data_IF_203071143872
#
_entry.id   IF_203071143872
#
_cell.length_a   1.000
_cell.length_b   1.000
_cell.length_c   1.000
_cell.angle_alpha   90.00
_cell.angle_beta   90.00
_cell.angle_gamma   90.00
#
_symmetry.space_group_name_H-M   'P 1'
#
loop_
_entity.id
_entity.type
_entity.pdbx_description
1 polymer ?
#
# COMPACT_ATOMS: atom_id res chain seq x y z
N UNK A 1 -16.35 2.55 -1.39
CA UNK A 1 -15.53 1.77 -1.48
C UNK A 1 -15.94 0.83 -1.94
N UNK A 2 -14.85 -0.63 -2.56
CA UNK A 2 -15.77 -1.34 -3.32
C UNK A 2 -15.52 -2.41 -1.90
N UNK A 3 -15.81 -3.98 -2.09
CA UNK A 3 -15.95 -4.74 -0.87
C UNK A 3 -14.32 -5.06 -0.64
N UNK A 4 -13.47 -5.20 -2.08
CA UNK A 4 -11.75 -5.43 -1.66
C UNK A 4 -11.47 -4.56 -1.10
N UNK A 5 -11.70 -3.36 -1.09
CA UNK A 5 -11.24 -2.45 -0.74
C UNK A 5 -11.45 -2.20 0.70
N UNK A 6 -12.90 -2.56 1.28
CA UNK A 6 -13.11 -2.84 2.58
C UNK A 6 -12.19 -4.16 3.15
N UNK A 7 -12.33 -5.33 2.67
CA UNK A 7 -11.60 -6.63 2.83
C UNK A 7 -10.16 -5.93 3.24
N UNK A 8 -9.22 -5.32 2.12
CA UNK A 8 -7.62 -5.21 2.75
C UNK A 8 -7.61 -3.87 4.06
N UNK A 9 -8.28 -3.01 3.76
CA UNK A 9 -8.44 -1.82 4.68
C UNK A 9 -8.44 -2.46 6.36
N UNK A 10 -8.95 -3.99 6.60
CA UNK A 10 -9.57 -4.55 8.12
C UNK A 10 -8.38 -5.59 8.01
N UNK A 11 -7.99 -5.74 7.34
CA UNK A 11 -6.88 -7.06 7.18
C UNK A 11 -5.51 -6.25 7.44
N UNK A 12 -5.55 -4.47 7.15
CA UNK A 12 -3.96 -3.77 7.45
C UNK A 12 -4.69 -3.11 8.40
N UNK A 13 -5.51 -2.99 9.09
CA UNK A 13 -5.75 -2.48 11.04
C UNK A 13 -5.41 -3.71 11.24
N UNK A 14 -6.28 -4.65 11.22
CA UNK A 14 -6.01 -6.18 12.26
C UNK A 14 -4.49 -6.58 12.42
N UNK A 15 -4.02 -6.62 11.37
CA UNK A 15 -2.12 -7.26 11.08
C UNK A 15 -1.43 -6.51 11.45
N UNK A 16 -1.81 -5.63 10.71
CA UNK A 16 -0.42 -4.10 11.11
C UNK A 16 -1.34 -3.19 11.87
N UNK A 17 -1.15 -3.01 13.12
CA UNK A 17 -1.66 -2.27 13.69
C UNK A 17 -1.05 -0.47 13.86
N UNK A 18 -0.09 -0.50 12.92
CA UNK A 18 0.69 0.82 12.70
C UNK A 18 -0.20 1.32 12.02
N UNK A 19 -0.97 0.85 10.89
CA UNK A 19 -1.57 1.59 10.04
C UNK A 19 -2.96 2.05 10.69
N UNK A 20 -3.84 1.49 11.52
CA UNK A 20 -4.55 2.54 12.26
C UNK A 20 -3.97 3.75 12.52
N UNK A 21 -3.07 3.53 13.87
CA UNK A 21 -2.27 4.89 14.16
C UNK A 21 -1.99 5.97 13.19
N UNK A 22 -1.55 5.68 11.89
CA UNK A 22 -1.32 6.25 10.65
C UNK A 22 -2.81 7.07 10.08
N UNK A 23 -3.76 6.24 10.42
CA UNK A 23 -5.47 6.98 9.69
C UNK A 23 -4.98 6.33 8.67
N UNK A 24 -4.69 5.19 7.98
CA UNK A 24 -4.53 4.99 6.47
C UNK A 24 -5.99 4.62 5.82
N UNK A 25 -6.42 4.65 4.93
CA UNK A 25 -7.52 4.14 4.78
C UNK A 25 -7.25 3.62 3.01
N UNK A 26 -7.83 2.95 2.86
CA UNK A 26 -8.21 2.19 1.24
C UNK A 26 -8.61 2.66 0.73
N UNK A 27 -8.55 3.77 -0.47
CA UNK A 27 -9.27 4.32 -1.22
C UNK A 27 -10.16 3.50 -2.07
N UNK A 28 -9.45 3.34 -2.94
CA UNK A 28 -9.76 1.96 -4.46
C UNK A 28 -9.10 1.39 -4.57
N UNK A 29 -9.62 0.00 -5.25
CA UNK A 29 -8.90 -1.17 -5.77
C UNK A 29 -9.63 -1.24 -7.20
N UNK A 30 -8.98 -1.31 -8.22
CA UNK A 30 -8.99 -2.24 -9.54
C UNK A 30 -7.10 -2.91 -9.83
N UNK A 31 -7.79 -3.84 -10.68
CA UNK A 31 -6.12 -4.44 -11.26
C UNK A 31 -5.37 -3.80 -11.45
N UNK A 32 -5.57 -2.83 -11.91
CA UNK A 32 -4.51 -1.63 -12.40
C UNK A 32 -4.07 -1.05 -11.58
N UNK A 33 -4.79 -0.44 -10.75
CA UNK A 33 -4.06 -0.09 -9.47
C UNK A 33 -4.80 0.13 -8.00
N UNK A 34 -3.53 0.35 -6.77
CA UNK A 34 -3.99 0.57 -5.85
C UNK A 34 -3.84 1.82 -5.04
N UNK A 35 -5.08 1.86 -4.55
CA UNK A 35 -4.91 3.81 -3.99
C UNK A 35 -4.52 3.80 -2.35
N UNK A 36 -4.16 4.46 -1.55
CA UNK A 36 -3.98 4.11 -0.43
C UNK A 36 -4.32 6.09 -0.03
N UNK A 37 -4.75 6.30 0.95
CA UNK A 37 -5.07 7.49 1.72
C UNK A 37 -4.19 7.32 2.72
N UNK A 38 -3.63 8.88 3.08
CA UNK A 38 -2.77 9.30 4.36
C UNK A 38 -2.72 10.14 4.85
N UNK A 39 -3.58 10.80 6.15
CA UNK A 39 -3.99 11.77 6.29
C UNK A 39 -2.71 12.48 6.90
N UNK A 40 -2.46 13.49 7.11
CA UNK A 40 -0.91 14.32 7.34
C UNK A 40 -0.93 14.59 8.87
N UNK A 41 -2.28 14.40 9.17
CA UNK A 41 -2.46 15.23 11.47
C UNK A 41 -2.12 14.02 11.77
N UNK A 42 -2.05 12.60 11.51
CA UNK A 42 -1.19 11.31 11.73
C UNK A 42 0.14 11.24 11.95
N UNK A 43 0.64 11.92 9.87
CA UNK A 43 1.56 11.44 9.99
C UNK A 43 2.41 13.08 9.60
N UNK A 44 2.23 13.89 10.84
CA UNK A 44 3.53 15.39 10.25
C UNK A 44 4.94 14.89 11.08
N UNK A 45 5.95 15.52 10.56
CA UNK A 45 7.02 15.75 10.91
C UNK A 45 7.38 17.14 11.57
N UNK A 46 8.43 17.42 12.15
CA UNK A 46 8.68 18.70 12.96
C UNK A 46 8.44 19.77 12.31
N UNK A 47 8.57 19.73 10.85
CA UNK A 47 8.30 21.38 10.18
C UNK A 47 6.87 20.72 9.18
N UNK A 48 5.97 20.16 9.74
CA UNK A 48 4.30 20.27 9.20
C UNK A 48 4.17 20.15 7.87
N UNK A 49 5.32 19.26 7.71
CA UNK A 49 5.03 18.55 6.62
C UNK A 49 4.58 16.73 6.60
N UNK A 50 4.67 16.32 5.72
CA UNK A 50 4.60 14.74 5.64
C UNK A 50 5.98 14.13 6.26
N UNK A 51 5.93 13.45 7.03
CA UNK A 51 7.00 12.28 7.62
C UNK A 51 7.78 11.23 6.84
N UNK A 52 8.51 11.25 5.96
CA UNK A 52 9.13 10.61 4.92
C UNK A 52 8.70 9.31 5.35
N UNK A 53 9.18 8.71 6.66
CA UNK A 53 8.96 7.18 7.02
C UNK A 53 7.54 6.47 6.85
N UNK A 54 6.49 8.03 6.87
CA UNK A 54 4.93 7.59 6.99
C UNK A 54 4.61 7.37 4.93
N UNK A 55 5.67 8.35 4.33
CA UNK A 55 5.38 8.28 2.89
C UNK A 55 6.24 6.73 2.89
N UNK A 56 7.25 6.43 2.96
CA UNK A 56 7.76 4.86 2.70
C UNK A 56 7.06 3.81 3.15
N UNK A 57 6.54 3.89 4.46
CA UNK A 57 4.88 2.91 4.46
C UNK A 57 4.11 3.08 3.72
N UNK A 58 3.33 3.80 3.44
CA UNK A 58 2.41 4.12 2.40
C UNK A 58 3.19 3.57 1.40
N UNK A 59 3.75 3.99 0.51
CA UNK A 59 4.62 2.97 -0.86
C UNK A 59 4.60 1.54 -0.66
N UNK A 60 5.31 1.15 0.17
CA UNK A 60 5.33 -0.26 1.11
C UNK A 60 4.28 -0.83 1.22
N UNK A 61 2.85 0.20 1.50
CA UNK A 61 1.53 -0.86 1.69
C UNK A 61 1.00 -0.79 0.69
N UNK A 62 1.21 -0.16 -0.25
CA UNK A 62 0.41 0.36 -1.60
C UNK A 62 0.63 -1.48 -2.59
N UNK A 63 2.31 -1.30 -2.16
CA UNK A 63 2.63 -2.23 -3.10
C UNK A 63 2.25 -3.88 -2.45
N UNK A 64 2.49 -4.14 -0.78
CA UNK A 64 1.90 -5.19 -0.35
C UNK A 64 0.55 -5.28 -0.42
N UNK A 65 -0.48 -4.49 -0.48
CA UNK A 65 -1.70 -4.75 -0.53
C UNK A 65 -2.41 -4.98 -1.63
N UNK A 66 -1.68 -4.33 -2.75
CA UNK A 66 -1.83 -4.80 -4.36
C UNK A 66 -1.62 -6.09 -5.01
N UNK A 67 -0.74 -6.53 -4.24
CA UNK A 67 -0.19 -8.25 -4.11
C UNK A 67 -1.30 -8.83 -3.69
N UNK A 68 -1.30 -8.46 -2.23
CA UNK A 68 -2.05 -9.38 -1.54
C UNK A 68 -4.18 -9.60 -2.03
N UNK A 69 -3.95 -8.56 -2.90
CA UNK A 69 -5.40 -8.70 -3.20
C UNK A 69 -5.58 -9.73 -4.59
N UNK A 70 -4.43 -9.33 -5.57
CA UNK A 70 -3.88 -9.97 -6.42
C UNK A 70 -3.89 -11.61 -6.48
N UNK A 71 -3.22 -11.66 -5.59
CA UNK A 71 -2.89 -13.08 -4.93
C UNK A 71 -4.06 -14.34 -4.65
N UNK A 72 -5.32 -13.07 -3.98
CA UNK A 72 -6.51 -13.57 -3.58
C UNK A 72 -7.14 -13.70 -5.09
N UNK A 73 -7.30 -12.83 -5.83
CA UNK A 73 -8.02 -13.33 -6.75
C UNK A 73 -7.53 -14.70 -7.87
N UNK A 74 -6.09 -14.35 -7.52
CA UNK A 74 -5.71 -16.21 -8.31
C UNK A 74 -5.95 -17.22 -7.41
N UNK A 75 -7.03 -17.21 -6.32
CA UNK A 75 -6.65 -18.43 -5.21
C UNK A 75 -5.61 -18.59 -4.69
N UNK A 76 -4.62 -17.87 -4.44
CA UNK A 76 -3.33 -18.18 -3.68
C UNK A 76 -3.51 -17.49 -2.58
N UNK A 77 -4.02 -17.89 -0.94
CA UNK A 77 -3.83 -17.73 0.07
C UNK A 77 -2.64 -18.13 1.39
N UNK A 78 -2.11 -18.06 0.86
CA UNK A 78 -0.85 -19.08 1.51
C UNK A 78 0.44 -18.72 1.50
N UNK A 79 0.44 -17.71 0.68
CA UNK A 79 1.41 -16.92 0.50
C UNK A 79 1.64 -15.88 1.58
N UNK A 80 3.39 -15.99 1.57
CA UNK A 80 3.72 -14.43 2.29
C UNK A 80 4.72 -13.25 1.60
N UNK A 81 3.70 -12.34 1.79
CA UNK A 81 4.46 -11.30 1.14
C UNK A 81 5.59 -10.58 2.62
N UNK A 82 6.65 -10.61 2.19
CA UNK A 82 7.46 -9.56 2.83
C UNK A 82 8.25 -8.75 1.79
N UNK A 83 8.74 -7.88 2.36
CA UNK A 83 9.46 -6.70 1.31
C UNK A 83 11.09 -6.81 2.14
N UNK A 84 11.91 -7.02 0.98
CA UNK A 84 13.39 -7.18 1.01
C UNK A 84 14.09 -6.60 0.60
N UNK A 85 13.79 -5.45 -0.20
CA UNK A 85 14.59 -3.99 -0.55
C UNK A 85 13.78 -3.15 -0.75
N UNK A 86 13.97 -2.34 -1.17
CA UNK A 86 13.37 -0.79 -1.13
C UNK A 86 14.03 0.57 -1.95
N UNK A 87 13.90 1.39 -2.29
CA UNK A 87 14.39 2.57 -2.43
C UNK A 87 13.17 3.89 -2.67
N UNK A 88 13.29 4.92 -2.72
CA UNK A 88 12.93 6.07 -2.23
C UNK A 88 12.86 7.47 -2.12
N UNK A 89 12.88 8.35 -3.14
CA UNK A 89 13.11 9.78 -3.19
C UNK A 89 12.03 10.90 -2.40
N UNK A 90 12.29 11.39 -2.64
CA UNK A 90 11.80 12.59 -1.59
C UNK A 90 12.33 13.85 -2.63
N UNK A 91 11.58 14.37 -3.87
CA UNK A 91 11.92 14.99 -4.42
C UNK A 91 11.28 16.65 -4.13
N UNK A 92 10.27 16.83 -3.03
CA UNK A 92 9.39 17.93 -2.90
C UNK A 92 8.78 17.48 -1.46
N UNK A 93 8.60 18.77 -0.62
CA UNK A 93 7.65 18.23 0.53
C UNK A 93 6.28 17.94 0.60
N UNK A 94 5.59 16.97 1.14
CA UNK A 94 4.06 16.92 0.88
C UNK A 94 3.71 17.41 2.07
N UNK A 95 3.19 18.58 1.82
CA UNK A 95 2.23 19.59 2.59
C UNK A 95 0.70 19.31 3.16
N UNK A 96 0.41 18.46 2.42
CA UNK A 96 -1.33 18.05 2.82
C UNK A 96 -1.08 16.38 2.69
N UNK A 97 -2.67 15.78 2.84
CA UNK A 97 -2.53 14.92 2.66
C UNK A 97 -2.15 13.91 1.82
N UNK A 98 -1.67 12.57 1.68
CA UNK A 98 -0.93 11.98 0.34
C UNK A 98 -1.85 10.60 -0.01
N UNK A 99 -1.78 10.25 -0.75
CA UNK A 99 -2.25 8.92 -1.39
C UNK A 99 -1.37 8.24 -2.29
N UNK A 100 -1.06 7.18 -1.85
CA UNK A 100 -0.10 6.03 -2.03
C UNK A 100 -0.82 5.25 -3.32
N UNK A 101 0.11 5.05 -4.21
CA UNK A 101 -0.37 4.16 -5.48
C UNK A 101 0.48 3.39 -5.91
N UNK A 102 0.18 1.70 -5.83
CA UNK A 102 0.62 0.91 -6.41
C UNK A 102 -0.08 0.63 -7.77
N UNK A 103 1.07 1.22 -9.21
CA UNK A 103 0.23 0.54 -10.20
C UNK A 103 0.49 -0.98 -10.66
N UNK A 104 0.12 -1.51 -11.32
CA UNK A 104 -0.11 -3.25 -11.53
C UNK A 104 0.86 -3.35 -12.38
N UNK A 105 2.14 -4.18 -12.34
CA UNK A 105 3.26 -4.24 -13.36
C UNK A 105 2.62 -5.43 -14.64
N UNK A 106 3.10 -4.80 -15.89
CA UNK A 106 2.59 -5.91 -17.08
C UNK A 106 2.09 -7.43 -16.77
N UNK A 107 1.65 -7.79 -17.73
CA UNK A 107 1.27 -8.72 -17.14
C UNK A 107 2.21 -9.84 -17.88
N UNK A 108 2.94 -10.04 -18.60
CA UNK A 108 4.86 -10.56 -18.53
C UNK A 108 5.08 -10.71 -16.91
N UNK A 109 5.44 -9.77 -16.50
CA UNK A 109 6.48 -9.25 -15.36
C UNK A 109 5.64 -10.29 -14.32
N UNK A 110 4.04 -10.03 -14.48
CA UNK A 110 3.15 -10.15 -13.21
C UNK A 110 3.30 -12.10 -13.43
N UNK A 111 3.17 -12.96 -14.74
CA UNK A 111 3.30 -13.91 -14.92
C UNK A 111 4.37 -15.02 -14.56
N UNK A 112 5.82 -13.96 -14.99
CA UNK A 112 6.78 -14.33 -14.25
C UNK A 112 6.90 -14.37 -13.08
N UNK A 113 6.37 -13.65 -11.98
CA UNK A 113 6.13 -13.46 -10.63
C UNK A 113 5.68 -14.77 -10.02
N UNK A 114 4.41 -15.06 -10.66
CA UNK A 114 4.14 -16.31 -10.56
C UNK A 114 4.56 -17.80 -10.40
N UNK A 115 5.30 -17.67 -11.63
CA UNK A 115 6.20 -19.25 -11.84
C UNK A 115 6.70 -18.94 -10.94
N UNK A 116 7.36 -18.47 -9.75
CA UNK A 116 8.57 -18.72 -8.41
C UNK A 116 7.50 -18.49 -6.94
N UNK A 117 6.28 -18.96 -6.93
CA UNK A 117 5.87 -18.72 -5.93
C UNK A 117 5.28 -20.50 -5.83
#
# INVERSE_FOLDING_TARGET
>A
MNRDSRYLESILHRDIPLTRDMGLQVLDWQVQELRLHLPLEANVNHKSTMFGGSLYCGAVLAGWGWLHLRLKEQGIDDGHIVIQEGQISYPLPVTGDAVAICAAPDDKVWNLSLIHI
#
